data_IF_490723395111
#
_entry.id   IF_490723395111
#
_cell.length_a   1.000
_cell.length_b   1.000
_cell.length_c   1.000
_cell.angle_alpha   90.00
_cell.angle_beta   90.00
_cell.angle_gamma   90.00
#
_symmetry.space_group_name_H-M   'P 1'
#
loop_
_entity.id
_entity.type
_entity.pdbx_description
1 polymer ?
#
# COMPACT_ATOMS: atom_id res chain seq x y z
N UNK A 1 12.22 1.12 39.42
CA UNK A 1 9.99 1.30 39.33
C UNK A 1 9.83 0.49 40.48
N UNK A 2 8.87 0.84 41.85
CA UNK A 2 8.28 0.18 42.41
C UNK A 2 7.44 -0.93 41.86
N UNK A 3 8.06 -2.01 42.32
CA UNK A 3 7.44 -3.28 41.97
C UNK A 3 6.09 -3.33 42.50
N UNK A 4 4.79 -4.04 41.74
CA UNK A 4 3.61 -3.86 42.53
C UNK A 4 3.89 -5.92 43.54
N UNK A 5 3.48 -5.57 44.42
CA UNK A 5 3.99 -6.41 45.75
C UNK A 5 2.54 -7.51 45.36
N UNK A 6 1.67 -7.18 45.23
CA UNK A 6 0.34 -8.21 45.11
C UNK A 6 0.29 -9.10 43.34
N UNK A 7 0.92 -8.26 42.08
CA UNK A 7 0.81 -8.83 40.99
C UNK A 7 1.82 -9.56 41.67
N UNK A 8 3.05 -9.64 42.03
CA UNK A 8 4.33 -10.64 41.69
C UNK A 8 3.39 -12.18 42.89
N UNK A 9 2.91 -11.45 43.92
CA UNK A 9 2.45 -12.81 44.52
C UNK A 9 1.14 -13.37 44.05
N UNK A 10 0.37 -12.96 43.18
CA UNK A 10 -0.50 -13.17 42.17
C UNK A 10 -0.16 -14.54 41.44
N UNK A 11 1.05 -13.81 40.34
CA UNK A 11 2.11 -14.68 39.70
C UNK A 11 3.03 -16.06 40.28
N UNK A 12 3.25 -15.91 41.34
CA UNK A 12 3.91 -16.94 42.41
C UNK A 12 2.87 -18.01 42.58
N UNK A 13 1.40 -17.79 42.99
CA UNK A 13 0.18 -18.16 43.23
C UNK A 13 -0.49 -19.52 42.11
N UNK A 14 -0.13 -18.55 40.27
CA UNK A 14 -0.21 -19.04 39.60
C UNK A 14 0.55 -20.00 39.29
N UNK A 15 1.94 -19.97 39.52
CA UNK A 15 3.19 -20.37 39.18
C UNK A 15 3.03 -21.98 40.05
N UNK A 16 2.57 -21.99 41.06
CA UNK A 16 1.92 -23.39 41.79
C UNK A 16 0.99 -23.63 41.16
N UNK A 17 -0.27 -23.37 41.20
CA UNK A 17 -1.25 -23.91 40.69
C UNK A 17 -0.96 -24.41 39.14
N UNK A 18 0.10 -23.88 38.30
CA UNK A 18 0.08 -24.66 37.08
C UNK A 18 1.29 -25.64 37.10
N UNK A 19 1.52 -25.88 38.15
CA UNK A 19 2.63 -26.70 38.60
C UNK A 19 1.65 -27.85 38.97
N UNK A 20 1.17 -27.54 39.75
CA UNK A 20 0.22 -28.62 40.67
C UNK A 20 -0.58 -29.19 39.98
N UNK A 21 -1.70 -28.61 38.68
CA UNK A 21 -2.42 -29.17 38.26
C UNK A 21 -1.58 -29.77 36.75
N UNK A 22 -0.34 -30.02 36.57
CA UNK A 22 0.30 -31.12 35.83
C UNK A 22 0.63 -30.41 34.06
N UNK A 23 1.03 -28.62 34.69
CA UNK A 23 1.54 -28.14 33.48
C UNK A 23 3.01 -27.40 34.19
N UNK A 24 4.10 -28.01 34.27
CA UNK A 24 4.70 -27.58 34.44
C UNK A 24 6.07 -26.72 33.79
N UNK A 25 5.57 -26.94 32.34
CA UNK A 25 6.48 -25.98 31.31
C UNK A 25 5.96 -24.79 31.31
N UNK A 26 4.33 -24.25 31.75
CA UNK A 26 3.21 -23.37 31.66
C UNK A 26 4.09 -22.74 33.38
N UNK A 27 4.37 -23.27 34.30
CA UNK A 27 5.10 -22.48 35.73
C UNK A 27 6.21 -22.22 35.25
N UNK A 28 7.18 -22.83 34.94
CA UNK A 28 8.59 -22.96 34.30
C UNK A 28 8.80 -21.09 33.73
N UNK A 29 7.43 -21.46 32.66
CA UNK A 29 7.74 -19.92 31.92
C UNK A 29 7.28 -18.35 33.07
N UNK A 30 6.17 -18.92 33.75
CA UNK A 30 6.24 -17.84 34.99
C UNK A 30 7.46 -17.68 35.87
N UNK A 31 7.74 -18.61 36.55
CA UNK A 31 9.13 -17.81 37.04
C UNK A 31 10.12 -17.60 36.58
N UNK A 32 10.34 -17.79 34.92
CA UNK A 32 11.57 -17.74 34.22
C UNK A 32 10.86 -15.35 34.44
N UNK A 33 9.52 -15.43 33.57
CA UNK A 33 9.40 -13.83 34.29
C UNK A 33 9.40 -13.40 35.69
N UNK A 34 9.45 -14.23 36.55
CA UNK A 34 9.86 -13.84 37.88
C UNK A 34 10.67 -13.63 38.49
N UNK A 35 12.15 -14.64 37.74
CA UNK A 35 13.26 -14.23 37.93
C UNK A 35 14.05 -12.64 37.84
N UNK A 36 14.83 -12.54 38.68
CA UNK A 36 15.86 -11.00 38.33
C UNK A 36 16.08 -10.99 36.82
N UNK A 37 14.97 -10.05 36.13
CA UNK A 37 15.82 -9.87 34.82
C UNK A 37 14.52 -10.60 33.82
N UNK A 38 13.95 -11.41 34.31
CA UNK A 38 13.02 -12.12 33.61
C UNK A 38 11.62 -11.51 32.62
N UNK A 39 11.96 -10.16 33.52
CA UNK A 39 10.63 -9.39 32.64
C UNK A 39 11.48 -8.33 31.80
N UNK A 40 12.19 -8.91 31.59
CA UNK A 40 13.22 -8.27 30.03
C UNK A 40 13.26 -8.97 29.09
N UNK A 41 13.39 -10.56 29.63
CA UNK A 41 12.55 -11.64 28.47
C UNK A 41 11.57 -11.32 27.42
N UNK A 42 10.43 -11.26 28.00
CA UNK A 42 8.98 -10.67 27.76
C UNK A 42 8.43 -9.53 27.07
N UNK A 43 9.44 -8.10 27.62
CA UNK A 43 9.48 -6.91 27.29
C UNK A 43 9.48 -6.87 26.09
N UNK A 44 8.45 -6.43 24.91
CA UNK A 44 8.88 -5.74 23.67
C UNK A 44 10.39 -5.47 23.96
N UNK A 45 11.02 -5.39 23.27
CA UNK A 45 13.10 -4.70 23.00
C UNK A 45 11.98 -3.48 22.75
N UNK A 46 11.89 -2.62 23.54
CA UNK A 46 12.17 -1.28 23.57
C UNK A 46 13.40 -0.71 22.38
N UNK A 47 12.40 -0.90 21.29
CA UNK A 47 13.11 -0.16 20.17
C UNK A 47 14.39 1.38 20.63
N UNK A 48 15.67 1.25 20.70
CA UNK A 48 16.64 2.03 21.17
C UNK A 48 17.07 3.15 19.88
N UNK A 49 16.29 3.11 18.88
CA UNK A 49 16.41 3.91 18.39
C UNK A 49 15.63 5.48 17.84
N UNK A 50 16.64 6.33 17.26
CA UNK A 50 16.83 7.78 16.99
C UNK A 50 15.38 7.83 16.89
N UNK A 51 14.57 8.78 16.65
CA UNK A 51 13.69 9.70 16.86
C UNK A 51 13.59 9.85 15.28
N UNK A 52 13.25 9.31 14.45
CA UNK A 52 12.32 9.43 13.09
C UNK A 52 11.20 10.36 13.20
N UNK A 53 11.12 11.78 12.27
CA UNK A 53 10.40 12.57 12.42
C UNK A 53 9.80 11.83 10.71
N UNK A 54 8.64 11.82 10.48
CA UNK A 54 7.45 11.91 9.56
C UNK A 54 6.63 12.92 9.43
N UNK A 55 7.35 13.85 8.38
CA UNK A 55 6.41 15.36 7.92
C UNK A 55 4.91 14.64 7.43
N UNK A 56 4.15 15.31 7.25
CA UNK A 56 2.72 14.14 7.10
C UNK A 56 1.32 15.41 7.78
N UNK A 57 0.63 15.25 6.15
CA UNK A 57 -0.78 16.26 6.59
C UNK A 57 -1.24 16.18 8.32
N UNK A 58 -1.58 17.02 9.08
CA UNK A 58 -2.65 17.26 10.04
C UNK A 58 -3.46 15.96 10.46
N UNK A 59 -4.13 16.15 9.42
CA UNK A 59 -5.31 15.28 8.98
C UNK A 59 -4.94 13.64 9.13
N UNK A 60 -4.09 13.16 7.96
CA UNK A 60 -3.39 12.02 8.12
C UNK A 60 -2.96 11.48 9.25
N UNK A 61 -1.93 12.58 10.47
CA UNK A 61 -1.35 12.19 11.36
C UNK A 61 -2.23 11.58 12.29
N UNK A 62 -3.70 12.40 12.39
CA UNK A 62 -4.71 12.23 14.16
C UNK A 62 -5.25 11.08 13.37
N UNK A 63 -4.76 10.77 12.39
CA UNK A 63 -5.87 9.25 11.23
C UNK A 63 -5.50 7.87 11.67
N UNK A 64 -3.73 8.30 11.60
CA UNK A 64 -3.13 7.12 12.13
C UNK A 64 -2.85 7.16 13.15
N UNK A 65 -2.64 8.17 14.61
CA UNK A 65 -2.57 7.37 15.73
C UNK A 65 -4.24 7.07 16.23
N UNK A 66 -5.33 7.69 15.57
CA UNK A 66 -6.86 7.09 16.13
C UNK A 66 -6.66 5.72 15.53
N UNK A 67 -6.50 5.49 14.46
CA UNK A 67 -5.99 4.04 14.08
C UNK A 67 -5.56 2.85 15.12
N UNK A 68 -4.39 3.33 15.50
CA UNK A 68 -2.80 2.96 15.97
C UNK A 68 -3.61 2.44 16.91
N UNK A 69 -4.43 3.67 18.40
CA UNK A 69 -4.74 3.16 19.49
C UNK A 69 -6.32 2.53 19.17
N UNK A 70 -6.84 2.16 18.54
CA UNK A 70 -8.11 1.40 17.96
C UNK A 70 -7.25 0.22 17.72
N UNK A 71 -6.46 0.01 17.66
CA UNK A 71 -6.20 -1.30 17.00
C UNK A 71 -5.41 -1.90 18.43
N UNK A 72 -4.71 -0.91 19.97
CA UNK A 72 -3.55 -0.94 20.55
C UNK A 72 -2.27 -1.54 20.19
N UNK A 73 -2.12 -1.06 18.88
CA UNK A 73 -0.65 -0.53 18.54
C UNK A 73 0.01 0.43 18.72
N UNK A 74 1.70 -0.26 19.11
CA UNK A 74 2.39 1.04 18.98
C UNK A 74 2.96 1.67 17.63
N UNK A 75 2.55 2.90 17.04
CA UNK A 75 3.19 3.04 15.54
C UNK A 75 4.74 2.77 15.64
N UNK A 76 5.71 2.95 16.29
CA UNK A 76 7.15 2.79 16.33
C UNK A 76 7.30 0.63 15.43
N UNK A 77 6.53 0.45 16.52
CA UNK A 77 6.88 -1.32 16.44
C UNK A 77 5.76 -1.32 14.91
N UNK A 78 4.66 -0.95 14.47
CA UNK A 78 4.43 -1.59 13.05
C UNK A 78 5.25 -0.71 12.22
N UNK A 79 6.13 0.46 12.40
CA UNK A 79 7.16 0.80 11.35
C UNK A 79 8.00 0.10 11.71
N UNK A 80 8.52 -1.05 12.59
CA UNK A 80 9.42 -1.69 12.72
C UNK A 80 9.29 -3.06 11.79
N UNK A 81 8.13 -3.09 12.07
CA UNK A 81 6.98 -4.39 11.29
C UNK A 81 7.37 -4.19 9.85
N UNK A 82 6.53 -2.45 9.40
CA UNK A 82 7.52 -2.42 7.89
C UNK A 82 8.30 -2.67 6.97
N UNK A 83 9.37 -2.06 8.37
CA UNK A 83 10.99 -2.77 7.98
C UNK A 83 11.15 -3.56 7.52
N UNK A 84 11.19 -4.83 8.56
CA UNK A 84 11.44 -6.12 8.40
C UNK A 84 10.86 -6.72 7.50
N UNK A 85 9.64 -6.42 7.15
CA UNK A 85 8.90 -6.71 5.81
C UNK A 85 9.39 -6.49 4.47
N UNK A 86 9.66 -5.05 4.62
CA UNK A 86 10.86 -4.62 3.19
C UNK A 86 11.78 -5.43 3.44
N UNK A 87 12.62 -5.51 4.13
CA UNK A 87 14.28 -5.56 4.08
C UNK A 87 14.11 -7.38 3.71
N UNK A 88 12.90 -7.87 4.11
CA UNK A 88 12.87 -9.72 3.87
C UNK A 88 12.14 -9.51 2.17
N UNK A 89 11.28 -8.61 1.67
CA UNK A 89 10.88 -8.76 0.80
C UNK A 89 9.53 -9.21 0.64
N UNK A 90 9.15 -9.30 1.94
CA UNK A 90 7.49 -9.55 2.16
C UNK A 90 6.64 -8.07 1.40
N UNK A 91 6.75 -7.45 1.95
CA UNK A 91 6.44 -6.20 1.30
C UNK A 91 7.18 -5.17 0.49
N UNK A 92 6.79 -4.19 -0.45
CA UNK A 92 7.40 -3.48 -1.39
C UNK A 92 6.47 -2.02 -1.00
N UNK A 93 7.32 -1.07 -0.41
CA UNK A 93 6.80 0.41 -0.39
C UNK A 93 6.84 1.15 -2.12
N UNK A 94 5.06 1.62 -2.19
CA UNK A 94 4.86 2.45 -3.23
C UNK A 94 5.48 3.89 -2.34
N UNK A 95 6.48 4.35 -3.27
CA UNK A 95 7.00 5.63 -3.34
C UNK A 95 6.40 6.92 -3.94
N UNK A 96 5.49 7.35 -3.85
CA UNK A 96 4.71 8.49 -4.94
C UNK A 96 6.46 8.99 -5.30
N UNK A 97 5.79 9.57 -6.52
CA UNK A 97 6.77 10.25 -7.41
C UNK A 97 6.62 11.90 -6.84
N UNK A 98 7.69 12.33 -6.51
CA UNK A 98 7.50 13.95 -5.89
C UNK A 98 6.16 14.71 -6.80
N UNK A 99 5.03 14.88 -6.19
CA UNK A 99 4.13 15.63 -6.57
C UNK A 99 4.66 17.27 -6.71
N UNK A 100 4.41 17.49 -7.95
CA UNK A 100 5.07 19.17 -8.71
C UNK A 100 3.71 20.26 -8.03
N UNK A 101 3.21 20.50 -6.85
CA UNK A 101 2.15 21.58 -7.08
C UNK A 101 1.58 21.30 -5.62
N UNK A 102 0.68 22.01 -5.37
CA UNK A 102 0.46 23.38 -5.03
C UNK A 102 -0.39 24.37 -4.04
N UNK A 103 -0.53 23.64 -2.92
CA UNK A 103 -1.14 24.16 -1.70
C UNK A 103 -0.61 23.85 -0.85
N UNK A 104 0.11 24.65 -0.10
CA UNK A 104 0.51 24.55 1.08
C UNK A 104 0.18 23.85 2.26
N UNK A 105 -0.51 22.17 2.58
CA UNK A 105 -0.88 21.49 3.52
C UNK A 105 -0.21 21.58 4.80
N UNK A 106 -0.68 22.09 5.88
CA UNK A 106 -0.23 21.98 7.08
C UNK A 106 0.22 20.78 7.46
N UNK A 107 1.52 20.77 7.71
CA UNK A 107 2.20 19.48 8.15
C UNK A 107 2.69 19.43 9.46
N UNK A 108 2.35 18.49 9.93
CA UNK A 108 2.89 17.84 11.31
C UNK A 108 4.03 16.80 11.29
N UNK A 109 4.52 16.66 12.59
CA UNK A 109 5.55 15.22 12.44
C UNK A 109 5.03 14.49 13.05
N UNK A 110 4.59 13.18 12.39
CA UNK A 110 4.57 12.03 13.20
C UNK A 110 5.67 11.19 13.87
N UNK A 111 5.96 11.51 15.17
CA UNK A 111 7.46 11.09 15.72
C UNK A 111 7.16 9.34 16.00
N UNK A 112 8.18 8.63 15.29
CA UNK A 112 8.42 7.44 15.90
C UNK A 112 9.81 7.02 16.54
N UNK A 113 10.22 5.74 16.91
CA UNK A 113 11.49 5.54 17.01
C UNK A 113 11.81 4.17 16.83
N UNK A 114 12.05 3.72 15.24
CA UNK A 114 12.03 2.39 14.74
C UNK A 114 13.52 2.13 15.32
N UNK A 115 13.63 0.68 15.34
CA UNK A 115 15.44 0.20 15.26
C UNK A 115 16.48 0.78 14.37
N UNK A 116 17.74 1.10 14.52
CA UNK A 116 18.26 1.99 13.89
C UNK A 116 18.93 1.21 12.79
N UNK A 117 19.19 -0.21 13.32
CA UNK A 117 19.80 -1.23 12.04
C UNK A 117 18.35 -1.69 10.92
N UNK A 118 17.66 -1.78 11.26
CA UNK A 118 16.17 -1.99 10.78
C UNK A 118 16.09 -0.92 9.38
N UNK A 119 15.92 0.03 10.02
CA UNK A 119 16.46 1.73 9.40
C UNK A 119 17.20 2.17 8.32
N UNK A 120 18.78 1.58 8.75
CA UNK A 120 19.73 1.26 8.12
C UNK A 120 19.48 0.36 6.90
N UNK A 121 19.39 -0.95 6.95
CA UNK A 121 18.93 -1.93 6.08
C UNK A 121 17.87 -1.49 4.92
N UNK A 122 17.08 -0.62 5.44
CA UNK A 122 16.03 0.14 4.35
C UNK A 122 16.39 1.05 3.27
N UNK A 123 17.52 1.79 3.98
CA UNK A 123 18.19 2.90 3.40
C UNK A 123 19.44 2.35 2.18
N UNK A 124 19.96 1.25 2.20
CA UNK A 124 20.95 0.09 2.10
C UNK A 124 20.51 -0.14 0.55
N UNK A 125 19.34 -0.42 0.52
CA UNK A 125 18.00 -0.62 0.13
C UNK A 125 17.98 0.33 -1.55
N UNK A 126 18.18 1.61 -1.31
CA UNK A 126 17.89 2.80 -1.77
C UNK A 126 16.80 3.19 -1.43
N UNK A 127 15.81 3.00 -0.69
CA UNK A 127 14.58 3.61 -0.11
C UNK A 127 14.58 4.70 0.77
N UNK A 128 13.96 5.15 1.13
CA UNK A 128 14.13 6.70 1.90
C UNK A 128 12.89 6.32 3.18
N UNK A 129 13.73 6.16 4.20
CA UNK A 129 13.12 5.31 5.87
C UNK A 129 11.50 6.04 6.18
N UNK A 130 11.58 7.29 5.89
CA UNK A 130 10.50 8.12 6.63
C UNK A 130 9.20 7.72 5.44
N UNK A 131 9.39 7.89 3.66
CA UNK A 131 8.90 7.02 2.73
C UNK A 131 8.08 5.97 3.22
N UNK A 132 9.13 4.99 3.23
CA UNK A 132 8.64 3.44 3.72
C UNK A 132 7.76 2.85 4.92
N UNK A 133 8.57 3.96 5.86
CA UNK A 133 7.44 3.75 7.37
C UNK A 133 6.01 4.13 6.88
N UNK A 134 5.95 5.49 6.53
CA UNK A 134 4.71 6.52 6.11
C UNK A 134 3.66 5.18 5.37
N UNK A 135 3.90 5.10 4.04
CA UNK A 135 3.03 4.07 2.72
C UNK A 135 3.29 2.60 3.87
N UNK A 136 3.91 2.11 4.51
CA UNK A 136 3.46 0.80 5.06
C UNK A 136 2.34 1.10 6.47
N UNK A 137 2.69 2.18 7.54
CA UNK A 137 1.78 2.68 8.10
C UNK A 137 0.23 2.81 7.54
N UNK A 138 0.24 3.53 6.58
CA UNK A 138 -0.80 3.40 5.40
C UNK A 138 -1.55 2.60 4.74
N UNK A 139 -0.95 1.70 4.31
CA UNK A 139 -1.33 0.38 4.27
C UNK A 139 -1.89 -0.45 5.35
N UNK A 140 -1.36 -0.60 6.30
CA UNK A 140 -1.18 -1.07 7.19
C UNK A 140 -3.11 -0.92 8.48
N UNK A 141 -3.37 0.26 7.63
CA UNK A 141 -4.49 0.91 8.47
C UNK A 141 -5.22 1.14 7.69
N UNK A 142 -4.97 0.86 6.60
CA UNK A 142 -5.91 0.89 5.29
C UNK A 142 -6.78 2.93 5.52
N UNK A 143 -5.21 3.60 5.59
CA UNK A 143 -5.98 5.21 5.54
C UNK A 143 -4.88 5.26 4.52
N UNK A 144 -5.29 7.17 3.99
CA UNK A 144 -4.97 7.47 2.98
C UNK A 144 -5.44 7.28 1.60
N UNK A 145 -4.08 6.36 1.01
CA UNK A 145 -4.09 5.85 -0.45
C UNK A 145 -4.80 4.66 0.05
N UNK A 146 -4.49 4.01 0.85
CA UNK A 146 -5.22 2.73 1.22
C UNK A 146 -6.93 2.23 2.01
N UNK A 147 -7.30 3.95 2.26
CA UNK A 147 -8.43 3.66 2.74
C UNK A 147 -9.47 3.31 1.62
N UNK A 148 -10.74 2.81 2.18
CA UNK A 148 -11.52 2.36 1.42
C UNK A 148 -12.73 3.24 0.79
N UNK A 149 -12.39 3.12 -0.84
CA UNK A 149 -13.13 4.05 -1.53
C UNK A 149 -11.98 5.59 -1.97
N UNK A 150 -10.29 5.66 -1.22
CA UNK A 150 -9.71 6.39 -1.74
C UNK A 150 -9.64 6.08 -3.19
N UNK A 151 -10.04 7.08 -4.33
CA UNK A 151 -9.46 6.88 -5.26
C UNK A 151 -8.18 8.20 -5.83
N UNK A 152 -7.36 7.75 -4.54
CA UNK A 152 -5.85 8.30 -4.27
C UNK A 152 -5.19 8.86 -6.01
N UNK A 153 -5.04 9.65 -6.44
CA UNK A 153 -4.67 9.77 -8.05
C UNK A 153 -3.26 8.53 -7.78
N UNK A 154 -3.22 7.79 -8.50
CA UNK A 154 -2.33 7.09 -8.45
C UNK A 154 -1.00 8.07 -10.10
N UNK A 155 0.08 8.28 -9.42
CA UNK A 155 0.80 9.54 -9.76
C UNK A 155 0.92 9.29 -11.43
N UNK A 156 0.85 10.17 -12.05
CA UNK A 156 0.61 10.29 -13.62
C UNK A 156 2.23 9.75 -14.21
N UNK A 157 2.68 8.84 -14.78
CA UNK A 157 3.83 8.51 -15.51
C UNK A 157 3.71 9.02 -16.91
N UNK A 158 4.96 8.22 -17.74
CA UNK A 158 5.28 8.80 -19.26
C UNK A 158 3.89 8.91 -19.82
N UNK A 159 4.41 9.85 -21.17
CA UNK A 159 3.63 10.10 -22.10
C UNK A 159 3.30 8.84 -23.18
N UNK A 160 2.11 7.75 -22.51
CA UNK A 160 1.92 6.88 -23.55
C UNK A 160 0.83 6.81 -24.55
N UNK A 161 0.99 7.12 -25.72
CA UNK A 161 -0.20 7.21 -26.90
C UNK A 161 -0.14 6.05 -27.67
N UNK A 162 -1.68 5.77 -27.73
CA UNK A 162 -2.21 5.27 -28.79
C UNK A 162 -3.43 5.33 -29.41
N UNK A 163 -3.64 4.90 -30.81
CA UNK A 163 -4.51 5.00 -31.45
C UNK A 163 -5.31 4.35 -31.35
N UNK A 164 -7.14 5.26 -31.60
CA UNK A 164 -8.24 5.30 -31.31
C UNK A 164 -9.34 6.13 -32.63
N UNK A 165 -10.03 5.36 -32.86
CA UNK A 165 -11.41 6.11 -33.54
C UNK A 165 -11.39 7.48 -33.33
N UNK A 166 -11.68 8.58 -33.78
CA UNK A 166 -11.78 10.18 -33.43
C UNK A 166 -13.26 10.41 -32.68
N UNK A 167 -14.59 9.24 -33.04
CA UNK A 167 -15.25 9.27 -32.22
C UNK A 167 -15.13 8.25 -30.94
N UNK A 168 -14.66 7.52 -30.54
CA UNK A 168 -14.02 6.50 -29.25
C UNK A 168 -12.82 7.60 -28.31
N UNK A 169 -12.07 8.38 -28.75
CA UNK A 169 -11.41 9.55 -28.14
C UNK A 169 -12.49 10.49 -27.95
N UNK A 170 -13.35 11.39 -28.64
CA UNK A 170 -14.21 12.45 -28.19
C UNK A 170 -15.01 11.83 -26.98
N UNK A 171 -15.79 10.53 -27.07
CA UNK A 171 -16.72 10.02 -26.30
C UNK A 171 -15.91 9.71 -25.18
N UNK A 172 -15.04 8.96 -24.91
CA UNK A 172 -14.16 9.02 -23.56
C UNK A 172 -13.85 10.35 -22.82
N UNK A 173 -13.14 11.01 -24.18
CA UNK A 173 -12.98 12.38 -23.20
C UNK A 173 -14.00 13.06 -22.66
N UNK A 174 -15.31 12.79 -23.30
CA UNK A 174 -16.56 13.62 -22.67
C UNK A 174 -17.26 13.12 -21.63
N UNK A 175 -17.17 11.36 -21.49
CA UNK A 175 -17.76 10.85 -20.41
C UNK A 175 -16.75 11.00 -18.97
N UNK A 176 -15.45 11.01 -19.37
CA UNK A 176 -14.62 11.23 -18.21
C UNK A 176 -14.51 12.41 -17.92
N UNK A 177 -14.90 13.49 -18.29
CA UNK A 177 -15.08 14.90 -18.18
C UNK A 177 -16.69 14.87 -17.39
N UNK A 178 -17.47 14.34 -17.84
CA UNK A 178 -18.91 14.59 -17.27
C UNK A 178 -18.93 13.76 -15.47
N UNK A 179 -17.80 12.99 -15.03
CA UNK A 179 -17.80 12.03 -14.08
C UNK A 179 -16.81 13.20 -13.49
N UNK A 180 -15.88 14.15 -13.88
CA UNK A 180 -15.06 15.26 -13.15
C UNK A 180 -13.31 14.51 -13.01
N UNK A 181 -13.31 13.10 -14.01
CA UNK A 181 -12.18 12.44 -13.69
C UNK A 181 -11.60 13.11 -15.68
N UNK A 182 -10.07 12.59 -15.47
CA UNK A 182 -9.35 12.32 -16.67
C UNK A 182 -9.43 10.92 -16.46
N UNK A 183 -8.99 10.67 -18.01
CA UNK A 183 -9.25 9.16 -19.26
C UNK A 183 -7.34 8.44 -18.52
N UNK A 184 -6.71 9.34 -17.81
CA UNK A 184 -5.98 8.71 -17.26
C UNK A 184 -5.99 7.98 -16.10
N UNK A 185 -6.78 8.85 -15.43
CA UNK A 185 -6.96 8.35 -14.18
C UNK A 185 -8.19 7.31 -14.04
N UNK A 186 -8.75 6.81 -14.99
CA UNK A 186 -9.81 5.98 -15.18
C UNK A 186 -8.83 4.61 -16.03
N UNK A 187 -7.60 5.02 -16.76
CA UNK A 187 -7.01 4.19 -16.85
C UNK A 187 -6.53 3.33 -15.94
N UNK A 188 -5.62 4.06 -15.09
CA UNK A 188 -4.96 4.06 -13.69
C UNK A 188 -5.92 2.66 -12.53
N UNK A 189 -7.24 3.25 -12.55
CA UNK A 189 -8.29 1.69 -12.36
C UNK A 189 -8.04 0.74 -13.06
N UNK A 190 -8.54 1.14 -14.24
CA UNK A 190 -8.43 -0.41 -14.88
C UNK A 190 -7.40 -1.08 -15.30
N UNK A 191 -6.57 -0.32 -15.05
CA UNK A 191 -4.79 -1.21 -14.98
C UNK A 191 -4.89 -2.33 -13.71
N UNK A 192 -5.22 -1.39 -12.67
CA UNK A 192 -5.36 -1.77 -11.26
C UNK A 192 -6.38 -2.66 -11.26
N UNK A 193 -7.44 -2.75 -11.61
CA UNK A 193 -8.83 -3.51 -11.99
C UNK A 193 -8.50 -5.38 -12.57
N UNK A 194 -7.68 -4.54 -13.36
CA UNK A 194 -7.30 -6.23 -14.07
C UNK A 194 -6.08 -6.94 -13.54
N UNK A 195 -5.28 -6.18 -12.99
CA UNK A 195 -4.23 -7.14 -11.75
C UNK A 195 -4.87 -7.46 -10.56
N UNK A 196 -5.70 -7.05 -10.14
CA UNK A 196 -6.60 -7.47 -9.58
C UNK A 196 -7.36 -8.88 -9.66
N UNK A 197 -7.46 -8.97 -11.07
CA UNK A 197 -8.49 -10.32 -11.32
C UNK A 197 -10.24 -9.84 -12.13
N UNK A 198 -10.25 -7.94 -11.49
CA UNK A 198 -11.72 -7.71 -11.34
C UNK A 198 -11.90 -7.33 -12.75
N UNK A 199 -11.19 -7.30 -13.49
CA UNK A 199 -11.30 -6.75 -14.86
C UNK A 199 -10.90 -8.06 -16.08
N UNK A 200 -11.44 -8.20 -17.22
CA UNK A 200 -11.05 -8.86 -18.21
C UNK A 200 -10.68 -8.61 -19.94
N UNK A 201 -9.59 -8.23 -19.62
CA UNK A 201 -9.63 -7.38 -21.22
C UNK A 201 -10.00 -7.69 -22.49
N UNK A 202 -10.35 -7.15 -23.03
CA UNK A 202 -11.11 -7.92 -24.62
C UNK A 202 -9.77 -7.73 -25.89
N UNK A 203 -9.59 -8.10 -27.22
CA UNK A 203 -9.40 -7.72 -27.77
C UNK A 203 -10.03 -6.37 -28.63
N UNK A 204 -8.51 -5.36 -29.38
CA UNK A 204 -9.17 -4.24 -29.17
C UNK A 204 -8.85 -4.30 -31.12
N UNK A 205 -10.13 -3.89 -31.72
CA UNK A 205 -10.26 -4.85 -33.75
C UNK A 205 -10.85 -3.62 -33.91
N UNK A 206 -10.39 -2.54 -34.24
CA UNK A 206 -11.26 -1.41 -35.32
C UNK A 206 -11.22 -1.88 -36.46
N UNK A 207 -12.86 -1.48 -37.35
CA UNK A 207 -13.24 -1.57 -38.69
C UNK A 207 -12.39 -1.15 -39.39
N UNK A 208 -12.55 -1.53 -40.57
CA UNK A 208 -11.28 -1.20 -41.57
C UNK A 208 -11.73 0.76 -42.59
N UNK A 209 -13.20 0.50 -42.46
CA UNK A 209 -13.52 2.12 -42.51
C UNK A 209 -13.32 3.13 -41.66
N UNK A 210 -12.78 2.69 -40.44
CA UNK A 210 -12.67 3.86 -39.58
C UNK A 210 -11.15 3.71 -39.36
N UNK A 211 -9.82 3.43 -40.45
CA UNK A 211 -9.00 3.35 -40.16
C UNK A 211 -7.76 5.01 -40.93
N UNK A 212 -8.73 5.40 -41.38
CA UNK A 212 -8.55 7.07 -42.06
C UNK A 212 -8.81 8.08 -40.78
N UNK A 213 -9.45 7.36 -39.89
CA UNK A 213 -10.30 8.66 -38.85
C UNK A 213 -9.37 8.31 -37.52
N UNK A 214 -8.42 7.51 -37.41
CA UNK A 214 -7.60 7.22 -36.41
C UNK A 214 -6.82 8.07 -35.57
N UNK A 215 -6.86 8.55 -34.06
CA UNK A 215 -6.45 9.76 -33.71
C UNK A 215 -5.53 9.39 -32.36
N UNK A 216 -4.79 9.96 -32.03
CA UNK A 216 -3.88 9.99 -30.88
C UNK A 216 -4.93 9.99 -29.54
N UNK A 217 -4.87 9.11 -28.74
CA UNK A 217 -5.54 9.24 -27.36
C UNK A 217 -4.08 9.28 -26.33
N UNK A 218 -3.97 10.82 -25.74
CA UNK A 218 -2.77 10.85 -25.10
C UNK A 218 -3.34 10.30 -23.40
N UNK A 219 -2.18 9.07 -23.01
CA UNK A 219 -2.65 8.89 -21.59
C UNK A 219 -1.24 8.75 -20.86
N UNK A 220 -1.32 9.23 -19.48
CA UNK A 220 -0.04 9.05 -18.79
C UNK A 220 -0.55 8.04 -17.82
N UNK A 221 -0.60 7.11 -17.51
CA UNK A 221 -0.62 5.29 -16.70
C UNK A 221 0.17 5.70 -15.87
N UNK A 222 0.55 5.37 -14.71
CA UNK A 222 1.40 5.16 -13.84
C UNK A 222 2.34 4.41 -14.09
N UNK A 223 3.47 4.19 -14.45
CA UNK A 223 4.62 3.48 -14.60
C UNK A 223 4.68 2.06 -13.70
N UNK A 224 4.30 2.03 -12.55
CA UNK A 224 4.29 0.79 -11.77
C UNK A 224 3.71 0.24 -12.28
N UNK A 225 2.17 0.50 -12.38
CA UNK A 225 0.66 -0.45 -13.12
C UNK A 225 0.80 -1.04 -14.48
N UNK A 226 1.80 0.17 -15.34
CA UNK A 226 2.04 -0.10 -16.16
C UNK A 226 2.89 -1.23 -16.61
N UNK A 227 3.88 -1.43 -15.93
CA UNK A 227 4.90 -2.37 -16.19
C UNK A 227 4.58 -4.11 -15.61
N UNK A 228 3.79 -3.73 -13.91
CA UNK A 228 3.12 -4.57 -13.43
C UNK A 228 1.69 -5.34 -14.74
N UNK A 229 1.01 -4.70 -15.43
CA UNK A 229 0.26 -5.32 -16.21
C UNK A 229 0.80 -5.40 -17.40
N UNK A 230 2.11 -5.34 -18.07
CA UNK A 230 2.98 -6.16 -18.72
C UNK A 230 3.48 -7.23 -18.48
N UNK A 231 4.12 -7.69 -17.65
CA UNK A 231 4.07 -8.58 -16.89
C UNK A 231 2.85 -10.15 -16.91
N UNK A 232 1.98 -9.52 -16.10
CA UNK A 232 0.74 -10.31 -15.67
C UNK A 232 0.19 -10.38 -17.36
N UNK A 233 -0.22 -9.38 -18.47
CA UNK A 233 -0.69 -9.77 -19.49
C UNK A 233 0.29 -11.06 -20.25
N UNK A 234 1.37 -10.98 -20.16
CA UNK A 234 2.46 -12.17 -20.98
C UNK A 234 1.71 -13.36 -20.03
N UNK A 235 2.08 -13.46 -18.68
CA UNK A 235 1.63 -14.89 -17.86
C UNK A 235 0.26 -15.64 -18.17
N UNK A 236 -0.69 -14.53 -18.37
CA UNK A 236 -2.50 -14.41 -18.72
C UNK A 236 -2.54 -15.19 -20.00
N UNK A 237 -1.09 -14.67 -21.35
CA UNK A 237 -1.76 -14.72 -22.38
C UNK A 237 -2.16 -16.43 -22.71
N UNK A 238 -2.12 -17.40 -22.72
CA UNK A 238 -2.32 -18.53 -22.49
C UNK A 238 -3.74 -18.82 -22.68
N UNK A 239 -4.87 -18.32 -21.14
CA UNK A 239 -5.66 -18.27 -20.88
C UNK A 239 -6.62 -17.46 -21.68
N UNK A 240 -6.07 -16.05 -21.95
CA UNK A 240 -6.72 -15.28 -22.72
C UNK A 240 -7.16 -15.06 -24.14
N UNK A 241 -6.17 -16.37 -24.50
CA UNK A 241 -5.98 -15.73 -25.97
C UNK A 241 -5.54 -15.20 -26.80
N UNK A 242 -4.90 -14.15 -26.04
CA UNK A 242 -4.33 -12.93 -26.64
C UNK A 242 -3.44 -12.43 -25.68
N UNK A 243 -2.11 -11.55 -25.60
CA UNK A 243 -0.87 -10.99 -24.90
C UNK A 243 -1.88 -9.40 -24.69
N UNK A 244 -2.66 -9.10 -23.57
CA UNK A 244 -3.29 -7.89 -23.03
C UNK A 244 -2.11 -7.25 -22.78
N UNK A 245 -2.22 -6.03 -23.40
CA UNK A 245 -1.02 -5.07 -23.37
C UNK A 245 -1.51 -3.98 -22.36
N UNK A 246 -0.63 -3.17 -22.04
CA UNK A 246 -1.06 -2.07 -21.14
C UNK A 246 -2.05 -1.17 -21.89
N UNK A 247 -1.75 -0.38 -22.54
CA UNK A 247 -2.89 0.37 -22.91
C UNK A 247 -3.97 -0.25 -23.98
N UNK A 248 -3.73 -1.45 -24.27
CA UNK A 248 -5.16 -2.29 -24.64
C UNK A 248 -5.94 -2.23 -23.67
N UNK A 249 -5.85 -3.15 -22.08
CA UNK A 249 -6.46 -3.40 -20.68
C UNK A 249 -6.91 -1.52 -20.82
N UNK A 250 -6.42 -0.19 -20.36
CA UNK A 250 -6.53 0.66 -19.98
C UNK A 250 -8.05 0.84 -21.16
N UNK A 251 -7.67 0.91 -22.68
CA UNK A 251 -8.41 1.36 -23.64
C UNK A 251 -9.50 0.37 -23.31
N UNK A 252 -9.72 -0.83 -23.41
CA UNK A 252 -10.86 -1.98 -22.82
C UNK A 252 -11.93 -1.84 -21.88
N UNK A 253 -10.93 -1.53 -20.74
CA UNK A 253 -11.62 -0.61 -19.35
C UNK A 253 -12.56 0.58 -19.96
N UNK A 254 -12.47 1.39 -20.32
CA UNK A 254 -12.45 2.74 -20.84
C UNK A 254 -14.11 2.53 -21.57
N UNK A 255 -14.00 1.45 -22.70
CA UNK A 255 -14.85 1.21 -23.16
C UNK A 255 -15.64 0.88 -22.66
N UNK A 256 -15.35 -0.38 -21.80
CA UNK A 256 -16.79 -1.19 -20.62
C UNK A 256 -16.97 -0.01 -20.32
N UNK A 257 -16.20 0.39 -19.27
CA UNK A 257 -16.80 1.44 -18.08
C UNK A 257 -17.94 2.29 -18.59
N UNK A 258 -17.46 3.02 -19.94
CA UNK A 258 -18.60 4.01 -20.51
C UNK A 258 -20.03 3.63 -21.40
N UNK A 259 -19.85 2.43 -21.67
CA UNK A 259 -20.99 1.53 -22.58
C UNK A 259 -20.64 1.99 -24.15
N UNK A 260 -19.27 2.10 -24.24
CA UNK A 260 -18.97 2.35 -25.76
C UNK A 260 -18.59 1.27 -26.11
N UNK A 261 -19.49 0.97 -27.44
CA UNK A 261 -20.12 -0.56 -28.10
C UNK A 261 -18.32 -0.02 -29.54
N UNK A 262 -17.65 -0.58 -29.43
CA UNK A 262 -17.25 -0.81 -31.18
C UNK A 262 -17.85 -1.42 -32.16
N UNK A 263 -18.25 -1.04 -32.91
CA UNK A 263 -19.34 -1.41 -34.49
C UNK A 263 -18.76 -1.90 -35.13
#
# INVERSE_FOLDING_TARGET
MPTNNDLRRQLTQASAFLSENGAPQLAQAVDTVLAPGGWALIKPAISSGKNMAIAVPEALRDELHAAAKAAGDSLTDIVNEGFDLTVNGSYTPHIPARERGTVPKVLKNLNVTPDDTLRQQVKDMGLEPTKAALDYLTFKYQVGRYAAGSSTPVGQGKDRNTNVPREVRDRIREAAAAAGRSATEDVNEGLAAYLAGNFASFPLSWPADVQDDMVVLKLRPNDDLYQQVMVAGRERAAEAGFTARPLQVGVSFLLSKYGIEIK
#
